data_IF_894068599746
#
_entry.id   IF_894068599746
#
_cell.length_a   1.000
_cell.length_b   1.000
_cell.length_c   1.000
_cell.angle_alpha   90.00
_cell.angle_beta   90.00
_cell.angle_gamma   90.00
#
_symmetry.space_group_name_H-M   'P 1'
#
loop_
_entity.id
_entity.type
_entity.pdbx_description
1 polymer ?
#
# COMPACT_ATOMS: atom_id res chain seq x y z
N UNK A 1 -3.64 9.84 13.80
CA UNK A 1 -2.81 8.82 12.90
C UNK A 1 -2.96 7.74 13.21
N UNK A 2 -2.72 6.79 14.40
CA UNK A 2 -2.69 5.50 15.01
C UNK A 2 -4.44 5.13 14.25
N UNK A 3 -4.86 5.48 15.15
CA UNK A 3 -6.66 5.17 15.05
C UNK A 3 -7.19 4.89 13.41
N UNK A 4 -6.71 5.94 12.84
CA UNK A 4 -7.28 5.72 11.37
C UNK A 4 -6.27 4.60 10.56
N UNK A 5 -5.07 4.45 11.04
CA UNK A 5 -4.19 3.29 10.32
C UNK A 5 -5.14 1.78 11.21
N UNK A 6 -5.50 1.56 12.03
CA UNK A 6 -6.43 0.67 12.74
C UNK A 6 -7.27 0.45 11.69
N UNK A 7 -8.80 1.48 11.85
CA UNK A 7 -9.40 1.18 11.03
C UNK A 7 -9.16 0.97 9.81
N UNK A 8 -8.20 1.44 8.83
CA UNK A 8 -8.22 1.10 7.27
C UNK A 8 -7.68 -0.45 7.22
N UNK A 9 -6.62 -0.57 8.38
CA UNK A 9 -5.85 -1.43 8.70
C UNK A 9 -7.41 -3.01 8.79
N UNK A 10 -8.29 -2.83 9.99
CA UNK A 10 -9.53 -3.86 10.21
C UNK A 10 -10.27 -3.96 8.59
N UNK A 11 -10.97 -2.72 8.26
CA UNK A 11 -11.31 -2.75 6.54
C UNK A 11 -10.46 -3.68 5.57
N UNK A 12 -9.41 -3.54 5.33
CA UNK A 12 -8.54 -4.13 4.67
C UNK A 12 -8.40 -5.93 4.99
N UNK A 13 -8.47 -5.80 6.58
CA UNK A 13 -8.52 -7.03 7.08
C UNK A 13 -9.61 -7.76 6.94
N UNK A 14 -11.07 -7.00 6.68
CA UNK A 14 -12.26 -7.76 6.44
C UNK A 14 -12.53 -8.26 4.96
N UNK A 15 -11.49 -7.87 4.07
CA UNK A 15 -12.03 -7.75 2.76
C UNK A 15 -10.89 -9.35 2.16
N UNK A 16 -9.81 -9.06 3.09
CA UNK A 16 -8.76 -9.69 2.83
C UNK A 16 -8.09 -10.25 3.76
N UNK A 17 -8.84 -11.11 4.25
CA UNK A 17 -8.83 -11.72 5.61
C UNK A 17 -7.96 -13.95 5.98
N UNK A 18 -7.10 -13.65 4.76
CA UNK A 18 -6.28 -14.40 4.67
C UNK A 18 -4.86 -14.12 4.19
N UNK A 19 -4.75 -12.85 3.54
CA UNK A 19 -3.47 -12.33 2.44
C UNK A 19 -2.58 -11.64 3.84
N UNK A 20 -1.86 -12.10 4.07
CA UNK A 20 -0.38 -11.49 4.45
C UNK A 20 0.48 -10.39 3.47
N UNK A 21 -0.11 -11.35 2.38
CA UNK A 21 0.61 -10.37 1.30
C UNK A 21 -0.32 -9.84 0.09
N UNK A 22 -0.02 -8.19 -0.24
CA UNK A 22 -1.01 -7.60 -1.47
C UNK A 22 -0.18 -7.85 -2.78
N UNK A 23 -1.26 -8.27 -3.57
CA UNK A 23 -0.51 -8.06 -5.14
C UNK A 23 -0.80 -6.43 -5.50
N UNK A 24 -0.51 -6.68 -6.70
CA UNK A 24 -0.56 -5.31 -7.16
C UNK A 24 -1.93 -5.24 -7.85
N UNK A 25 -2.72 -5.92 -8.18
CA UNK A 25 -4.44 -5.56 -8.49
C UNK A 25 -5.24 -5.60 -6.95
N UNK A 26 -4.84 -6.50 -5.80
CA UNK A 26 -5.01 -6.12 -4.67
C UNK A 26 -4.96 -4.64 -4.11
N UNK A 27 -3.89 -4.03 -4.59
CA UNK A 27 -3.76 -2.71 -3.96
C UNK A 27 -3.94 -1.52 -4.52
N UNK A 28 -4.26 -1.91 -6.06
CA UNK A 28 -5.30 -1.26 -7.03
C UNK A 28 -6.46 -1.14 -6.74
N UNK A 29 -7.42 -2.01 -6.16
CA UNK A 29 -8.51 -2.26 -5.43
C UNK A 29 -8.64 -1.25 -4.39
N UNK A 30 -7.69 -1.71 -3.84
CA UNK A 30 -7.85 -0.55 -1.89
C UNK A 30 -7.53 0.85 -2.57
N UNK A 31 -6.45 1.10 -3.52
CA UNK A 31 -6.40 2.50 -3.65
C UNK A 31 -7.04 3.01 -4.45
N UNK A 32 -7.83 2.24 -5.72
CA UNK A 32 -9.26 2.77 -6.29
C UNK A 32 -8.31 3.33 -7.72
N UNK A 33 -6.84 2.83 -8.02
CA UNK A 33 -6.46 3.23 -9.12
C UNK A 33 -5.94 1.96 -10.01
N UNK A 34 -5.14 2.19 -11.01
CA UNK A 34 -4.67 1.10 -11.92
C UNK A 34 -3.59 0.56 -11.56
N UNK A 35 -3.31 -1.01 -11.88
CA UNK A 35 -2.47 -1.24 -11.57
C UNK A 35 -0.94 -0.80 -12.13
N UNK A 36 -1.04 0.08 -13.13
CA UNK A 36 0.20 0.55 -14.16
C UNK A 36 0.39 2.12 -12.73
N UNK A 37 -0.64 2.51 -11.96
CA UNK A 37 -0.16 3.45 -11.24
C UNK A 37 0.32 2.77 -10.18
N UNK A 38 0.11 1.78 -9.74
CA UNK A 38 0.55 1.14 -8.39
C UNK A 38 2.10 0.78 -8.92
N UNK A 39 2.56 0.02 -10.18
CA UNK A 39 3.83 -0.09 -10.57
C UNK A 39 4.83 1.05 -10.22
N UNK A 40 3.69 2.33 -11.13
CA UNK A 40 4.48 3.71 -11.31
C UNK A 40 4.75 4.03 -9.15
N UNK A 41 4.11 4.06 -8.63
CA UNK A 41 4.09 4.04 -7.07
C UNK A 41 5.80 3.21 -7.32
N UNK A 42 5.85 1.88 -7.23
CA UNK A 42 6.66 0.71 -7.18
C UNK A 42 8.22 1.69 -7.48
N UNK A 43 7.86 2.17 -8.98
CA UNK A 43 9.16 2.61 -10.02
C UNK A 43 9.78 4.36 -9.00
N UNK A 44 8.92 5.08 -8.19
CA UNK A 44 9.20 6.33 -7.69
C UNK A 44 10.72 6.67 -7.39
N UNK A 45 11.14 7.37 -7.40
CA UNK A 45 12.81 7.56 -6.97
C UNK A 45 12.84 7.86 -5.91
N UNK A 46 13.73 7.15 -4.74
CA UNK A 46 15.11 7.46 -3.80
C UNK A 46 14.47 8.55 -2.63
N UNK A 47 13.46 9.42 -2.49
CA UNK A 47 13.26 10.37 -1.20
C UNK A 47 11.92 9.66 -0.46
N UNK A 48 11.25 9.18 -0.84
CA UNK A 48 10.40 8.16 0.14
C UNK A 48 10.47 7.00 0.35
N UNK A 49 10.26 6.68 1.83
CA UNK A 49 10.48 5.61 2.46
C UNK A 49 9.42 4.72 1.40
N UNK A 50 10.25 3.64 0.57
CA UNK A 50 8.55 2.94 -0.26
C UNK A 50 8.48 2.00 0.71
N UNK A 51 7.20 1.20 0.48
CA UNK A 51 6.89 -0.14 0.77
C UNK A 51 7.43 -0.73 0.60
N UNK A 52 7.84 -2.25 1.68
CA UNK A 52 8.53 -3.15 1.11
C UNK A 52 8.13 -4.04 -0.15
N UNK A 53 8.69 -4.98 -1.06
CA UNK A 53 8.06 -5.23 -1.30
C UNK A 53 8.77 -6.91 -1.70
N UNK A 54 8.24 -7.80 -2.23
CA UNK A 54 8.47 -9.03 -2.64
C UNK A 54 7.87 -9.65 -3.67
N UNK A 55 9.31 -10.61 -4.17
CA UNK A 55 8.57 -10.98 -5.96
C UNK A 55 8.56 -12.27 -5.68
N UNK A 56 7.30 -13.25 -5.81
CA UNK A 56 6.66 -14.46 -5.69
C UNK A 56 5.70 -15.05 -6.82
N UNK A 57 6.95 -16.09 -7.45
CA UNK A 57 6.82 -16.92 -8.90
C UNK A 57 6.42 -15.38 -9.72
N UNK A 58 7.34 -14.60 -10.00
CA UNK A 58 6.98 -13.21 -10.83
C UNK A 58 6.27 -12.43 -10.81
N UNK A 59 5.28 -12.62 -9.51
CA UNK A 59 4.30 -11.58 -9.24
C UNK A 59 4.73 -10.56 -8.04
N UNK A 60 4.49 -8.80 -8.36
CA UNK A 60 4.87 -8.18 -6.81
C UNK A 60 4.48 -8.15 -5.92
N UNK A 61 4.52 -8.74 -4.56
CA UNK A 61 3.38 -8.55 -3.59
C UNK A 61 3.72 -7.31 -2.39
N UNK A 62 3.11 -7.14 -1.47
CA UNK A 62 3.59 -6.07 -0.60
C UNK A 62 2.73 -6.97 0.81
N UNK A 63 3.68 -6.74 1.55
CA UNK A 63 3.31 -6.80 3.05
C UNK A 63 2.37 -6.17 3.34
N UNK A 64 1.38 -6.47 3.91
CA UNK A 64 -0.04 -5.77 4.21
C UNK A 64 0.41 -4.56 5.11
N UNK A 65 0.61 -4.82 6.11
CA UNK A 65 0.96 -3.99 7.22
C UNK A 65 1.77 -3.01 6.41
N UNK A 66 3.15 -3.19 6.39
CA UNK A 66 4.03 -2.21 5.84
C UNK A 66 3.46 -1.19 4.49
N UNK A 67 2.51 -1.91 4.07
CA UNK A 67 1.98 -1.24 2.61
C UNK A 67 1.24 0.00 3.20
N UNK A 68 0.06 -0.51 3.88
CA UNK A 68 -1.16 0.38 4.40
C UNK A 68 -0.14 1.67 5.24
N UNK A 69 0.93 1.66 5.97
CA UNK A 69 1.79 2.41 6.91
C UNK A 69 2.10 3.01 5.90
N UNK A 70 2.92 2.73 4.69
CA UNK A 70 3.48 3.38 3.89
C UNK A 70 2.46 4.06 3.35
N UNK A 71 1.14 4.07 2.96
CA UNK A 71 -0.07 4.32 2.24
C UNK A 71 -0.06 5.85 2.59
N UNK A 72 -0.78 5.39 4.32
CA UNK A 72 -0.76 6.23 4.73
C UNK A 72 0.20 7.53 5.41
N UNK A 73 1.25 7.30 5.25
CA UNK A 73 2.61 8.31 5.61
C UNK A 73 2.60 8.72 3.89
N UNK A 74 2.07 8.57 3.11
CA UNK A 74 2.27 9.35 1.91
C UNK A 74 1.27 10.07 1.57
N UNK A 75 -0.19 9.71 2.07
CA UNK A 75 -1.62 10.64 1.90
C UNK A 75 -1.20 11.30 2.88
N UNK A 76 -1.11 11.39 4.40
CA UNK A 76 -0.17 12.20 5.40
C UNK A 76 0.59 13.43 5.04
N UNK A 77 1.52 13.12 4.07
CA UNK A 77 2.58 13.98 3.65
C UNK A 77 1.56 15.02 2.69
N UNK A 78 0.50 14.56 2.10
CA UNK A 78 -0.18 15.49 0.98
C UNK A 78 -1.01 16.06 1.65
N UNK A 79 -1.07 16.50 3.48
CA UNK A 79 -1.65 17.36 4.06
C UNK A 79 -0.71 18.51 4.52
N UNK A 80 0.44 18.35 4.05
CA UNK A 80 1.35 19.45 5.22
C UNK A 80 2.15 20.20 3.83
N UNK A 81 1.78 20.78 2.72
CA UNK A 81 2.44 21.56 1.75
C UNK A 81 0.86 22.45 1.40
N UNK A 82 1.21 23.54 2.61
CA UNK A 82 0.23 24.77 2.49
C UNK A 82 1.44 25.83 3.51
#
# INVERSE_FOLDING_TARGET
>A
MKEVVEGIMQEINSIYKKKVFLSVQDVSEILGCTEEEVHNLSRLRKHQKKPPRIIVFKEVRYPKKAFVEWLLMERGLQGLET
#
